data_IF_553691831053
#
_entry.id   IF_553691831053
#
_cell.length_a   1.000
_cell.length_b   1.000
_cell.length_c   1.000
_cell.angle_alpha   90.00
_cell.angle_beta   90.00
_cell.angle_gamma   90.00
#
_symmetry.space_group_name_H-M   'P 1'
#
loop_
_entity.id
_entity.type
_entity.pdbx_description
1 polymer ?
#
# COMPACT_ATOMS: atom_id res chain seq x y z
N UNK A 1 -13.12 24.38 20.43
CA UNK A 1 -13.48 23.74 19.24
C UNK A 1 -11.87 22.59 19.61
N UNK A 2 -12.30 21.60 19.65
CA UNK A 2 -11.12 20.25 19.53
C UNK A 2 -11.08 19.80 18.32
N UNK A 3 -10.30 20.17 18.12
CA UNK A 3 -9.11 19.96 16.41
C UNK A 3 -9.02 18.52 16.70
N UNK A 4 -9.52 17.55 16.26
CA UNK A 4 -9.18 15.85 16.06
C UNK A 4 -8.63 15.91 14.77
N UNK A 5 -7.09 16.48 14.84
CA UNK A 5 -6.43 15.84 13.52
C UNK A 5 -6.29 14.61 13.13
N UNK A 6 -7.13 14.22 12.90
CA UNK A 6 -7.89 12.73 11.72
C UNK A 6 -6.63 12.94 11.25
N UNK A 7 -5.53 12.86 10.67
CA UNK A 7 -4.33 13.17 9.65
C UNK A 7 -3.54 12.55 9.34
N UNK A 8 -2.80 12.16 10.85
CA UNK A 8 -1.24 11.72 11.08
C UNK A 8 -1.51 10.10 10.08
N UNK A 9 -1.41 10.10 8.88
CA UNK A 9 -0.79 9.01 8.11
C UNK A 9 0.96 8.98 8.89
N UNK A 10 1.05 7.43 9.00
CA UNK A 10 2.84 7.21 9.61
C UNK A 10 3.05 6.09 8.29
N UNK A 11 4.33 6.90 7.27
CA UNK A 11 4.95 6.84 6.55
C UNK A 11 6.41 5.80 7.14
N UNK A 12 6.77 4.35 7.10
CA UNK A 12 7.66 3.70 7.69
C UNK A 12 9.05 4.21 6.49
N UNK A 13 10.02 4.11 7.15
CA UNK A 13 11.16 4.01 6.53
C UNK A 13 11.46 3.48 5.18
N UNK A 14 10.89 2.05 5.38
CA UNK A 14 10.38 0.56 4.58
C UNK A 14 9.89 0.84 3.62
N UNK A 15 8.97 1.64 3.22
CA UNK A 15 7.70 2.28 2.77
C UNK A 15 8.23 3.00 1.35
N UNK A 16 9.21 3.98 2.62
CA UNK A 16 9.53 5.31 1.51
C UNK A 16 11.02 4.98 0.68
N UNK A 17 11.82 3.95 1.17
CA UNK A 17 12.90 3.60 0.68
C UNK A 17 11.99 2.85 -0.94
N UNK A 18 11.35 1.90 -0.30
CA UNK A 18 10.65 1.20 -1.54
C UNK A 18 10.05 2.12 -2.66
N UNK A 19 9.59 2.74 -2.15
CA UNK A 19 8.75 3.95 -2.69
C UNK A 19 9.61 4.46 -4.27
N UNK A 20 10.55 4.86 -3.55
CA UNK A 20 11.61 5.51 -4.32
C UNK A 20 12.81 4.46 -5.25
N UNK A 21 12.36 3.14 -4.91
CA UNK A 21 13.51 2.15 -5.73
C UNK A 21 12.56 1.72 -6.77
N UNK A 22 11.07 1.37 -6.91
CA UNK A 22 10.61 1.19 -7.85
C UNK A 22 9.77 2.31 -8.84
N UNK A 23 9.89 3.51 -7.80
CA UNK A 23 9.30 4.66 -8.18
C UNK A 23 7.74 4.45 -8.41
N UNK A 24 7.61 3.90 -7.26
CA UNK A 24 5.70 3.93 -7.09
C UNK A 24 5.14 4.76 -6.04
N UNK A 25 4.71 5.85 -6.21
CA UNK A 25 4.55 6.69 -4.90
C UNK A 25 3.81 5.97 -3.63
N UNK A 26 2.84 4.99 -4.07
CA UNK A 26 1.52 4.32 -3.33
C UNK A 26 2.57 3.49 -2.31
N UNK A 27 3.78 2.88 -2.56
CA UNK A 27 4.80 2.05 -1.64
C UNK A 27 4.74 2.82 -0.36
N UNK A 28 4.77 3.73 -0.64
CA UNK A 28 4.76 4.81 1.21
C UNK A 28 4.08 4.33 2.14
N UNK A 29 2.99 3.74 1.46
CA UNK A 29 1.69 3.42 2.91
C UNK A 29 2.15 1.64 3.14
N UNK A 30 3.32 1.10 2.69
CA UNK A 30 3.62 -0.05 3.49
C UNK A 30 3.97 0.13 5.51
N UNK A 31 3.02 -0.53 5.62
CA UNK A 31 2.35 -0.05 6.99
C UNK A 31 2.50 -1.16 7.66
N UNK A 32 3.10 -2.63 6.82
CA UNK A 32 3.43 -3.69 7.58
C UNK A 32 4.56 -4.18 7.11
N UNK A 33 5.38 -5.71 7.81
CA UNK A 33 6.41 -6.42 7.39
C UNK A 33 5.81 -7.48 6.10
N UNK A 34 4.39 -7.91 6.76
CA UNK A 34 3.64 -9.23 5.95
C UNK A 34 3.48 -8.34 4.53
N UNK A 35 3.04 -7.17 4.31
CA UNK A 35 2.67 -6.68 2.66
C UNK A 35 3.77 -5.99 2.47
N UNK A 36 4.95 -5.90 2.99
CA UNK A 36 6.23 -5.89 2.24
C UNK A 36 6.49 -7.32 1.62
N UNK A 37 6.85 -8.77 2.30
CA UNK A 37 6.92 -9.79 1.47
C UNK A 37 5.87 -10.05 0.61
N UNK A 38 4.72 -9.62 1.10
CA UNK A 38 3.57 -9.91 -0.18
C UNK A 38 3.78 -9.15 -1.48
N UNK A 39 4.54 -8.20 -1.63
CA UNK A 39 5.00 -7.41 -2.52
C UNK A 39 6.44 -7.89 -3.42
N UNK A 40 7.54 -8.08 -2.10
CA UNK A 40 8.20 -8.97 -2.96
C UNK A 40 8.10 -10.04 -3.21
N UNK A 41 7.52 -10.89 -2.77
CA UNK A 41 7.04 -12.13 -3.48
C UNK A 41 6.51 -12.29 -4.58
N UNK A 42 5.68 -11.05 -4.99
CA UNK A 42 4.92 -10.48 -6.72
C UNK A 42 5.42 -10.33 -7.38
N UNK A 43 6.67 -9.54 -6.86
CA UNK A 43 7.87 -8.72 -8.28
C UNK A 43 8.89 -10.16 -8.52
N UNK A 44 9.11 -10.66 -7.63
CA UNK A 44 9.79 -11.78 -8.05
C UNK A 44 9.32 -13.16 -9.05
N UNK A 45 7.72 -13.21 -9.02
CA UNK A 45 6.91 -14.10 -9.81
C UNK A 45 6.19 -13.47 -11.15
N UNK A 46 6.04 -12.28 -11.30
CA UNK A 46 5.52 -11.13 -12.16
C UNK A 46 6.42 -10.26 -12.59
N UNK A 47 5.84 -10.15 -13.97
CA UNK A 47 7.03 -9.05 -14.53
C UNK A 47 6.67 -7.18 -14.35
N UNK A 48 5.17 -7.73 -14.23
CA UNK A 48 4.44 -6.38 -13.23
C UNK A 48 3.97 -6.26 -12.79
N UNK A 49 3.68 -5.41 -11.76
CA UNK A 49 2.74 -5.25 -10.52
C UNK A 49 2.19 -4.48 -10.37
N UNK A 50 1.25 -3.82 -10.23
CA UNK A 50 0.41 -2.87 -10.07
C UNK A 50 0.18 -2.50 -8.51
N UNK A 51 -0.03 -1.28 -7.97
CA UNK A 51 0.12 -1.03 -6.02
C UNK A 51 -1.04 -0.07 -6.30
N UNK A 52 -2.36 -0.69 -5.77
CA UNK A 52 -3.43 0.42 -5.80
C UNK A 52 -3.36 0.61 -3.88
N UNK A 53 -4.01 2.07 -3.70
CA UNK A 53 -4.34 2.49 -2.28
C UNK A 53 -5.66 2.01 -2.16
N UNK A 54 -6.30 1.71 -1.61
CA UNK A 54 -7.88 1.36 -0.99
C UNK A 54 -7.91 1.97 0.07
N UNK A 55 -8.88 3.35 0.28
CA UNK A 55 -9.24 3.77 1.28
C UNK A 55 -10.37 3.61 1.81
N UNK A 56 -10.69 3.22 3.49
CA UNK A 56 -11.90 2.78 4.07
C UNK A 56 -12.10 3.61 5.46
N UNK A 57 -13.46 3.80 6.02
CA UNK A 57 -13.21 3.71 7.13
C UNK A 57 -13.76 2.52 8.16
N UNK A 58 -12.88 2.77 9.14
CA UNK A 58 -13.10 1.69 10.31
C UNK A 58 -14.17 1.82 11.15
N UNK A 59 -15.19 0.85 10.60
CA UNK A 59 -16.19 0.93 11.56
C UNK A 59 -16.10 0.77 12.92
N UNK A 60 -15.33 0.43 13.11
CA UNK A 60 -14.83 0.38 15.02
C UNK A 60 -14.57 1.70 15.36
N UNK A 61 -13.48 1.83 14.50
CA UNK A 61 -12.93 3.37 15.40
C UNK A 61 -12.97 4.25 14.51
N UNK A 62 -13.81 4.35 13.76
CA UNK A 62 -14.29 5.63 13.12
C UNK A 62 -12.59 6.09 11.65
N UNK A 63 -11.93 5.64 11.84
CA UNK A 63 -10.60 5.97 11.67
C UNK A 63 -10.49 6.25 10.09
N UNK A 64 -10.18 6.96 9.19
CA UNK A 64 -10.08 6.42 7.68
C UNK A 64 -8.56 5.73 7.55
N UNK A 65 -8.62 4.39 7.66
CA UNK A 65 -7.81 3.72 7.14
C UNK A 65 -7.48 3.33 5.90
N UNK A 66 -6.11 2.79 5.04
CA UNK A 66 -5.71 2.61 4.07
C UNK A 66 -4.97 1.31 3.88
N UNK A 67 -5.37 0.64 3.07
CA UNK A 67 -4.57 -0.64 2.63
C UNK A 67 -4.20 -0.69 1.29
N UNK A 68 -3.12 -1.61 0.97
CA UNK A 68 -2.41 -1.96 -0.53
C UNK A 68 -2.84 -2.85 -1.01
N UNK A 69 -3.42 -2.74 -1.57
CA UNK A 69 -3.34 -3.73 -2.95
C UNK A 69 -2.43 -3.91 -4.30
N UNK A 70 -2.13 -5.46 -4.30
CA UNK A 70 -1.19 -5.78 -5.11
C UNK A 70 -1.53 -6.21 -6.52
N UNK A 71 -1.54 -5.85 -7.51
CA UNK A 71 -2.24 -6.59 -8.88
C UNK A 71 -1.75 -7.21 -9.95
N UNK A 72 -0.94 -8.53 -9.90
CA UNK A 72 -0.14 -8.73 -11.04
C UNK A 72 -0.78 -8.64 -12.65
N UNK A 73 -0.37 -8.10 -13.43
CA UNK A 73 -0.45 -7.87 -14.45
C UNK A 73 -0.49 -9.05 -15.50
N UNK A 74 -0.25 -10.21 -15.18
CA UNK A 74 -0.57 -11.67 -16.05
C UNK A 74 -1.94 -11.73 -15.94
N UNK A 75 -2.38 -11.54 -15.18
CA UNK A 75 -3.65 -11.84 -14.96
C UNK A 75 -5.21 -11.11 -15.68
N UNK A 76 -4.34 -9.96 -16.56
CA UNK A 76 -5.00 -8.75 -17.67
C UNK A 76 -5.62 -9.72 -18.78
N UNK A 77 -4.72 -10.50 -19.15
CA UNK A 77 -4.94 -11.22 -20.78
C UNK A 77 -5.67 -12.57 -20.67
N UNK A 78 -6.35 -12.20 -19.75
CA UNK A 78 -7.71 -13.71 -19.42
C UNK A 78 -8.87 -12.70 -19.53
N UNK A 79 -9.64 -11.91 -20.58
CA UNK A 79 -10.79 -11.35 -19.87
C UNK A 79 -11.15 -10.70 -22.33
#
# INVERSE_FOLDING_TARGET
MKGNRTGRYFITRLGLEEALKEREPELQFLSSWEKFIEWKTLKTRYPSVRVRRQRFTDPLTGQSESELEFIAEADLESS
#
